data_IF_618620983819
#
_entry.id   IF_618620983819
#
_cell.length_a   1.000
_cell.length_b   1.000
_cell.length_c   1.000
_cell.angle_alpha   90.00
_cell.angle_beta   90.00
_cell.angle_gamma   90.00
#
_symmetry.space_group_name_H-M   'P 1'
#
loop_
_entity.id
_entity.type
_entity.pdbx_description
1 polymer ?
#
# COMPACT_ATOMS: atom_id res chain seq x y z
N UNK A 1 -2.44 40.55 6.06
CA UNK A 1 -3.71 39.75 6.61
C UNK A 1 -4.06 38.37 5.83
N UNK A 2 -3.95 36.99 6.52
CA UNK A 2 -4.19 36.03 5.89
C UNK A 2 -4.51 35.43 4.31
N UNK A 3 -3.04 34.55 4.22
CA UNK A 3 -3.38 33.26 3.89
C UNK A 3 -3.42 32.05 4.78
N UNK A 4 -4.77 31.56 4.84
CA UNK A 4 -4.68 30.51 5.57
C UNK A 4 -3.78 29.57 5.55
N UNK A 5 -2.95 29.03 6.24
CA UNK A 5 -1.82 27.72 6.85
C UNK A 5 -3.41 26.86 6.70
N UNK A 6 -4.31 26.02 6.03
CA UNK A 6 -4.99 25.01 5.89
C UNK A 6 -3.93 24.12 6.17
N UNK A 7 -4.08 22.79 6.57
CA UNK A 7 -3.64 21.78 7.11
C UNK A 7 -3.16 20.64 6.11
N UNK A 8 -2.09 19.98 5.96
CA UNK A 8 -1.66 19.15 5.45
C UNK A 8 -1.41 18.20 6.80
N UNK A 9 -2.58 17.66 7.24
CA UNK A 9 -1.87 16.88 8.89
C UNK A 9 -0.98 15.95 8.59
N UNK A 10 0.15 16.39 8.93
CA UNK A 10 0.51 14.73 8.44
C UNK A 10 0.21 13.82 9.83
N UNK A 11 -0.45 12.52 8.95
CA UNK A 11 -0.86 11.95 9.57
C UNK A 11 -0.06 10.25 9.38
N UNK A 12 1.01 10.28 10.06
CA UNK A 12 2.04 8.83 11.03
C UNK A 12 1.94 8.49 9.61
N UNK A 13 3.32 8.50 9.08
CA UNK A 13 4.22 7.41 8.91
C UNK A 13 5.72 7.49 9.42
N UNK A 14 5.83 7.38 10.87
CA UNK A 14 6.85 7.32 11.26
C UNK A 14 6.87 5.92 12.02
N UNK A 15 8.06 4.85 12.34
CA UNK A 15 8.21 4.25 12.85
C UNK A 15 7.87 2.97 12.20
N UNK A 16 8.76 1.42 11.67
CA UNK A 16 9.86 1.43 12.12
C UNK A 16 10.45 0.52 10.50
N UNK A 17 11.80 0.41 9.78
CA UNK A 17 12.91 1.31 10.41
C UNK A 17 14.00 1.75 9.14
N UNK A 18 14.58 2.59 9.99
CA UNK A 18 15.52 3.30 9.09
C UNK A 18 15.50 4.52 7.70
N UNK A 19 15.15 5.54 8.26
CA UNK A 19 15.43 6.64 7.15
C UNK A 19 14.08 7.14 7.23
N UNK A 20 13.29 8.09 7.98
CA UNK A 20 12.48 9.20 8.21
C UNK A 20 12.73 9.54 6.99
N UNK A 21 12.20 9.68 5.94
CA UNK A 21 12.36 10.95 4.87
C UNK A 21 11.08 10.08 3.61
N UNK A 22 9.69 10.00 3.93
CA UNK A 22 9.15 10.24 2.80
C UNK A 22 9.38 11.60 1.73
N UNK A 23 10.15 11.69 0.60
CA UNK A 23 10.88 12.69 0.15
C UNK A 23 9.24 13.12 -0.22
N UNK A 24 9.28 14.16 0.71
CA UNK A 24 8.25 15.62 0.12
C UNK A 24 9.01 16.03 -1.67
N UNK A 25 8.90 15.16 -2.75
CA UNK A 25 9.58 15.52 -3.83
C UNK A 25 8.92 17.10 -4.13
N UNK A 26 9.62 18.06 -3.83
CA UNK A 26 9.03 19.78 -4.12
C UNK A 26 8.49 19.56 -6.23
N UNK A 27 7.51 20.05 -5.97
CA UNK A 27 6.46 19.98 -7.42
C UNK A 27 6.85 20.97 -7.99
N UNK A 28 7.90 21.35 -8.90
CA UNK A 28 8.41 22.28 -9.55
C UNK A 28 7.44 22.41 -11.09
N UNK A 29 7.12 23.28 -11.28
CA UNK A 29 6.54 23.71 -12.48
C UNK A 29 6.82 22.96 -13.67
N UNK A 30 6.07 22.05 -14.44
CA UNK A 30 5.83 21.76 -15.23
C UNK A 30 4.54 20.34 -15.48
N UNK A 31 4.10 20.35 -16.55
CA UNK A 31 2.92 19.63 -16.73
C UNK A 31 2.61 18.46 -15.76
N UNK A 32 1.01 19.02 -15.46
CA UNK A 32 0.81 17.41 -14.89
C UNK A 32 0.53 16.09 -14.67
N UNK A 33 1.97 15.63 -14.28
CA UNK A 33 2.08 14.47 -14.67
C UNK A 33 0.89 13.28 -14.15
N UNK A 34 0.18 12.57 -15.28
CA UNK A 34 -1.02 12.05 -14.75
C UNK A 34 -0.06 10.58 -15.18
N UNK A 35 -1.35 9.63 -13.89
CA UNK A 35 -0.43 7.96 -13.90
C UNK A 35 -1.70 7.28 -14.38
N UNK A 36 -1.79 6.37 -15.02
CA UNK A 36 -3.05 5.59 -15.46
C UNK A 36 -3.33 4.45 -14.44
N UNK A 37 -2.58 4.12 -13.57
CA UNK A 37 -2.86 3.10 -12.60
C UNK A 37 -1.93 3.71 -10.90
N UNK A 38 -1.95 2.52 -10.13
CA UNK A 38 -0.99 2.54 -9.01
C UNK A 38 0.43 1.96 -9.56
N UNK A 39 0.34 1.06 -10.52
CA UNK A 39 1.69 0.35 -10.56
C UNK A 39 2.65 1.55 -11.83
N UNK A 40 2.15 2.01 -12.78
CA UNK A 40 2.37 3.57 -13.13
C UNK A 40 3.11 4.59 -12.55
N UNK A 41 2.59 4.47 -11.10
CA UNK A 41 2.44 5.95 -10.22
C UNK A 41 3.91 4.86 -9.43
N UNK A 42 3.80 3.70 -8.69
CA UNK A 42 4.60 2.91 -8.28
C UNK A 42 6.33 3.12 -9.04
N UNK A 43 6.53 3.07 -10.54
CA UNK A 43 7.31 2.68 -11.20
C UNK A 43 7.78 3.86 -11.63
N UNK A 44 6.94 5.32 -11.81
CA UNK A 44 7.83 6.47 -11.99
C UNK A 44 8.00 6.67 -10.76
N UNK A 45 8.10 6.40 -9.33
CA UNK A 45 8.36 7.88 -8.52
C UNK A 45 8.49 7.16 -7.58
N UNK A 46 8.39 5.82 -7.64
CA UNK A 46 8.88 5.02 -6.33
C UNK A 46 9.96 3.58 -6.62
N UNK A 47 9.61 3.23 -8.04
CA UNK A 47 10.57 1.94 -8.76
C UNK A 47 11.96 2.35 -8.83
N UNK A 48 12.74 2.98 -8.15
CA UNK A 48 14.50 3.45 -7.99
C UNK A 48 14.74 2.71 -6.30
N UNK A 49 13.93 3.00 -5.49
CA UNK A 49 13.98 2.67 -4.15
C UNK A 49 13.16 1.76 -3.35
N UNK A 50 11.93 1.13 -4.75
CA UNK A 50 11.01 0.32 -3.55
C UNK A 50 11.14 -1.04 -4.80
N UNK A 51 10.47 -1.95 -4.36
CA UNK A 51 9.96 -3.36 -5.38
C UNK A 51 8.77 -3.94 -4.62
N UNK A 52 7.62 -4.18 -5.69
CA UNK A 52 6.74 -5.22 -5.07
C UNK A 52 7.40 -6.50 -4.45
N UNK A 53 6.77 -6.87 -3.35
CA UNK A 53 7.04 -7.80 -2.40
C UNK A 53 6.49 -9.33 -3.42
N UNK A 54 7.28 -10.12 -3.68
CA UNK A 54 6.81 -11.20 -4.94
C UNK A 54 5.12 -11.90 -4.92
N UNK A 55 5.22 -11.14 -5.79
CA UNK A 55 3.01 -11.53 -5.52
C UNK A 55 2.80 -12.80 -6.61
N UNK A 56 4.09 -12.90 -7.40
CA UNK A 56 3.70 -14.21 -7.64
C UNK A 56 4.59 -15.53 -6.53
N UNK A 57 4.92 -15.16 -5.91
CA UNK A 57 5.60 -16.43 -4.63
C UNK A 57 4.51 -15.93 -3.54
N UNK A 58 3.51 -16.96 -3.07
CA UNK A 58 2.46 -16.71 -1.91
C UNK A 58 3.54 -16.63 -0.71
N UNK A 59 4.24 -17.75 -1.21
CA UNK A 59 5.58 -17.67 0.59
C UNK A 59 6.23 -16.81 1.02
N UNK A 60 6.37 -15.65 0.15
CA UNK A 60 6.75 -14.11 0.39
C UNK A 60 5.78 -13.63 0.92
N UNK A 61 5.03 -13.10 1.10
CA UNK A 61 4.14 -12.46 2.21
C UNK A 61 3.56 -13.39 3.24
N UNK A 62 3.26 -14.55 3.19
CA UNK A 62 3.60 -15.79 4.62
C UNK A 62 4.57 -15.68 5.21
N UNK A 63 6.01 -15.52 4.27
CA UNK A 63 7.12 -15.42 5.00
C UNK A 63 7.66 -14.32 5.78
N UNK A 64 6.53 -13.14 5.35
CA UNK A 64 6.61 -11.96 6.01
C UNK A 64 5.88 -12.10 7.35
N UNK A 65 4.40 -12.74 7.44
CA UNK A 65 3.52 -12.83 8.62
C UNK A 65 4.30 -13.85 9.73
N UNK A 66 5.02 -14.44 9.07
CA UNK A 66 5.65 -15.80 10.05
C UNK A 66 6.89 -15.30 10.42
N UNK A 67 7.56 -14.27 10.22
CA UNK A 67 8.92 -14.20 10.74
C UNK A 67 8.73 -13.21 11.81
N UNK A 68 10.00 -14.43 12.91
CA UNK A 68 9.59 -14.51 13.85
C UNK A 68 10.39 -12.89 14.75
N UNK A 69 10.72 -12.24 13.95
CA UNK A 69 11.25 -10.85 14.16
C UNK A 69 10.66 -9.35 13.68
N UNK A 70 9.93 -10.27 12.28
CA UNK A 70 9.47 -9.17 11.63
C UNK A 70 7.87 -9.13 11.50
N UNK A 71 7.93 -10.40 11.53
CA UNK A 71 6.11 -10.57 11.71
C UNK A 71 5.10 -9.70 12.52
N UNK A 72 5.26 -9.68 13.46
CA UNK A 72 4.40 -8.84 14.10
C UNK A 72 4.34 -7.00 13.91
N UNK A 73 5.34 -6.87 12.65
CA UNK A 73 5.28 -5.29 12.69
C UNK A 73 4.51 -4.92 11.01
N UNK A 74 4.52 -6.42 10.28
CA UNK A 74 4.58 -6.35 9.26
C UNK A 74 2.37 -7.00 9.09
N UNK A 75 2.27 -7.37 10.05
CA UNK A 75 1.03 -8.08 10.81
C UNK A 75 0.11 -6.84 11.46
N UNK A 76 1.07 -6.23 12.20
CA UNK A 76 0.37 -4.95 13.10
C UNK A 76 0.09 -3.43 11.84
N UNK A 77 1.11 -3.62 10.43
CA UNK A 77 0.93 -2.86 9.23
C UNK A 77 -0.03 -3.38 8.49
N UNK A 78 -0.59 -4.44 8.52
CA UNK A 78 -1.58 -5.05 7.78
C UNK A 78 -3.10 -4.48 8.56
N UNK A 79 -3.00 -4.33 9.95
CA UNK A 79 -3.76 -4.23 10.96
C UNK A 79 -4.28 -2.58 10.70
N UNK A 80 -3.07 -1.70 10.54
CA UNK A 80 -3.62 -0.23 10.49
C UNK A 80 -4.34 0.37 9.20
N UNK A 81 -4.25 -0.83 8.12
CA UNK A 81 -4.55 -0.65 6.50
C UNK A 81 -5.54 -1.50 6.65
N UNK A 82 -6.06 -2.48 7.07
CA UNK A 82 -6.93 -3.52 6.68
C UNK A 82 -8.02 -2.99 6.18
N UNK A 83 -8.95 -1.93 6.98
CA UNK A 83 -10.20 -1.52 6.68
C UNK A 83 -9.83 -0.81 5.05
N UNK A 84 -8.96 0.19 5.08
CA UNK A 84 -8.93 0.73 3.39
C UNK A 84 -8.86 -0.41 2.54
N UNK A 85 -7.98 -1.58 2.95
CA UNK A 85 -8.01 -2.94 2.34
C UNK A 85 -9.27 -3.33 1.90
N UNK A 86 -9.95 -3.37 2.66
CA UNK A 86 -11.34 -3.88 2.41
C UNK A 86 -12.31 -2.68 1.22
N UNK A 87 -12.07 -1.76 1.28
CA UNK A 87 -12.79 -0.71 0.63
C UNK A 87 -12.72 -1.09 -0.90
N UNK A 88 -13.77 -0.93 -1.66
CA UNK A 88 -14.33 -1.35 -2.62
C UNK A 88 -14.44 -2.94 -3.21
N UNK A 89 -15.07 -3.80 -2.33
CA UNK A 89 -15.52 -4.83 -2.60
C UNK A 89 -14.83 -5.98 -3.62
N UNK A 90 -13.70 -5.60 -3.36
CA UNK A 90 -12.55 -6.75 -3.63
C UNK A 90 -12.67 -8.39 -3.10
N UNK A 91 -13.38 -9.32 -3.78
CA UNK A 91 -13.30 -10.83 -3.36
C UNK A 91 -12.09 -11.45 -4.01
N UNK A 92 -12.03 -12.42 -2.68
CA UNK A 92 -10.31 -13.80 -3.42
C UNK A 92 -11.27 -14.83 -4.48
N UNK A 93 -11.07 -14.93 -5.48
CA UNK A 93 -11.13 -16.23 -5.79
C UNK A 93 -10.89 -17.51 -4.77
N UNK A 94 -11.36 -18.47 -4.35
CA UNK A 94 -11.10 -19.62 -3.91
C UNK A 94 -10.39 -19.27 -2.43
N UNK A 95 -10.88 -18.18 -2.11
CA UNK A 95 -10.82 -18.24 -0.27
C UNK A 95 -12.90 -18.40 -0.19
N UNK A 96 -12.70 -19.28 0.56
CA UNK A 96 -14.10 -19.63 1.13
C UNK A 96 -14.77 -18.46 2.35
N UNK A 97 -13.65 -17.86 3.02
CA UNK A 97 -14.30 -16.66 3.82
C UNK A 97 -13.15 -15.64 3.05
N UNK A 98 -13.51 -14.43 3.66
CA UNK A 98 -12.65 -13.05 3.74
C UNK A 98 -11.95 -12.84 5.23
N UNK A 99 -10.62 -12.63 5.42
CA UNK A 99 -10.03 -12.60 6.73
C UNK A 99 -10.45 -11.45 7.26
N UNK A 100 -10.72 -11.49 8.53
CA UNK A 100 -11.08 -10.18 8.89
C UNK A 100 -9.49 -10.06 9.81
N UNK A 101 -9.99 -8.35 10.32
CA UNK A 101 -9.27 -8.12 11.38
C UNK A 101 -8.68 -8.59 12.66
N UNK A 102 -9.12 -9.35 12.90
CA UNK A 102 -8.90 -10.14 13.93
C UNK A 102 -7.87 -11.68 13.64
N UNK A 103 -7.99 -11.81 12.58
CA UNK A 103 -7.63 -13.30 12.10
C UNK A 103 -5.93 -12.60 11.78
N UNK A 104 -5.77 -11.51 12.12
CA UNK A 104 -3.94 -10.82 11.78
C UNK A 104 -3.61 -11.50 13.45
N UNK A 105 -4.25 -11.39 14.44
CA UNK A 105 -3.43 -12.21 15.52
C UNK A 105 -3.67 -13.27 15.72
N UNK A 106 -4.23 -14.08 15.19
CA UNK A 106 -4.08 -15.61 15.25
C UNK A 106 -3.02 -16.13 14.53
N UNK A 107 -2.58 -17.24 15.08
CA UNK A 107 -1.28 -18.04 13.76
C UNK A 107 -1.85 -19.11 13.27
N UNK A 108 -2.98 -19.56 13.55
CA UNK A 108 -3.58 -20.89 12.71
C UNK A 108 -3.73 -19.82 11.48
N UNK A 109 -4.49 -18.53 11.27
CA UNK A 109 -4.71 -17.77 9.80
C UNK A 109 -4.22 -17.06 9.21
N UNK A 110 -2.31 -17.23 9.23
CA UNK A 110 -1.59 -17.00 8.48
C UNK A 110 -1.53 -17.01 7.29
N UNK A 111 -1.54 -18.48 6.81
CA UNK A 111 -1.58 -18.75 5.19
C UNK A 111 -2.36 -17.72 4.61
N UNK A 112 -4.33 -17.71 5.49
CA UNK A 112 -5.45 -17.67 5.02
C UNK A 112 -4.99 -15.79 4.82
N UNK A 113 -4.70 -15.21 5.57
CA UNK A 113 -4.50 -13.74 5.77
C UNK A 113 -3.09 -13.55 4.26
N UNK A 114 -2.18 -14.30 4.37
CA UNK A 114 -0.96 -14.05 3.10
C UNK A 114 -1.55 -14.26 1.70
N UNK A 115 -2.71 -15.57 1.86
CA UNK A 115 -2.98 -15.61 0.56
C UNK A 115 -4.33 -14.15 -0.50
N UNK A 116 -5.04 -13.91 0.64
CA UNK A 116 -5.99 -12.66 0.92
C UNK A 116 -5.15 -11.47 0.20
N UNK A 117 -3.99 -10.65 0.85
CA UNK A 117 -3.26 -10.24 1.21
C UNK A 117 -2.44 -9.60 -0.38
N UNK A 118 -1.88 -11.27 -0.93
CA UNK A 118 -1.47 -11.41 -2.21
C UNK A 118 -2.14 -11.31 -3.00
N UNK A 119 -3.70 -11.70 -3.20
CA UNK A 119 -4.57 -11.30 -4.02
C UNK A 119 -5.25 -10.09 -4.51
N UNK A 120 -5.15 -9.84 -2.48
CA UNK A 120 -5.90 -7.56 -3.00
C UNK A 120 -4.27 -7.05 -3.95
N UNK A 121 -3.11 -7.12 -2.76
CA UNK A 121 -2.18 -6.62 -4.48
C UNK A 121 -2.08 -6.70 -5.29
N UNK A 122 -2.40 -7.95 -6.31
CA UNK A 122 -2.33 -8.45 -7.42
C UNK A 122 -3.82 -7.56 -8.30
N UNK A 123 -4.77 -7.78 -7.25
CA UNK A 123 -6.02 -6.45 -7.86
C UNK A 123 -5.46 -4.93 -7.96
N UNK A 124 -5.03 -4.54 -6.44
CA UNK A 124 -4.59 -3.16 -6.69
C UNK A 124 -3.33 -2.44 -7.27
N UNK A 125 -2.95 -3.53 -7.73
CA UNK A 125 -2.02 -3.42 -9.09
C UNK A 125 -2.03 -2.55 -10.22
N UNK A 126 -3.28 -3.08 -10.50
CA UNK A 126 -4.02 -1.82 -11.59
C UNK A 126 -5.17 -1.30 -11.66
N UNK A 127 -5.04 -0.63 -9.78
CA UNK A 127 -6.43 -0.02 -9.86
C UNK A 127 -6.22 1.41 -10.48
N UNK A 128 -7.12 2.06 -11.45
CA UNK A 128 -7.20 3.12 -12.43
C UNK A 128 -8.32 3.95 -12.01
N UNK A 129 -8.08 5.66 -12.29
CA UNK A 129 -8.90 6.37 -11.52
C UNK A 129 -10.08 6.30 -11.78
N UNK A 130 -11.10 7.23 -11.43
CA UNK A 130 -12.95 6.75 -11.68
C UNK A 130 -12.68 7.89 -12.00
N UNK A 131 -11.98 8.88 -12.17
CA UNK A 131 -12.37 10.66 -12.45
C UNK A 131 -12.82 10.61 -14.30
N UNK A 132 -13.21 11.56 -14.41
CA UNK A 132 -13.62 11.83 -15.99
C UNK A 132 -12.50 11.86 -16.71
N UNK A 133 -11.70 12.08 -16.43
CA UNK A 133 -10.42 11.88 -17.30
C UNK A 133 -9.33 10.77 -16.86
N UNK A 134 -9.88 9.84 -16.68
CA UNK A 134 -9.16 8.49 -16.39
C UNK A 134 -7.85 8.37 -15.63
N UNK A 135 -7.70 9.47 -14.86
CA UNK A 135 -6.06 10.08 -15.12
C UNK A 135 -6.10 10.00 -13.53
N UNK A 136 -4.82 9.34 -12.60
CA UNK A 136 -4.51 10.07 -11.30
C UNK A 136 -3.91 11.32 -11.44
N UNK A 137 -3.61 12.39 -11.03
CA UNK A 137 -2.30 13.20 -10.74
C UNK A 137 -1.91 12.66 -9.40
N UNK A 138 -0.54 13.06 -9.11
CA UNK A 138 0.19 12.81 -7.23
C UNK A 138 -0.48 12.92 -6.55
N UNK A 139 -1.51 14.39 -6.61
CA UNK A 139 -1.97 14.73 -5.07
C UNK A 139 -3.05 13.80 -5.18
N UNK A 140 -3.58 13.43 -6.36
CA UNK A 140 -5.35 12.58 -5.87
C UNK A 140 -4.68 11.16 -5.45
N UNK A 141 -3.73 10.84 -6.16
CA UNK A 141 -3.29 9.17 -5.90
C UNK A 141 -2.51 9.14 -4.30
N UNK A 142 -1.40 10.26 -3.88
CA UNK A 142 -1.21 10.13 -2.33
C UNK A 142 -2.20 10.16 -1.27
N UNK A 143 -3.33 10.70 -1.96
CA UNK A 143 -4.44 11.29 -0.27
C UNK A 143 -5.43 10.23 -0.87
N UNK A 144 -5.63 8.72 -1.89
CA UNK A 144 -6.34 7.63 -1.86
C UNK A 144 -5.58 6.57 -0.92
N UNK A 145 -6.44 6.39 -0.01
CA UNK A 145 -6.21 5.34 0.79
C UNK A 145 -5.93 4.06 0.62
N UNK A 146 -6.49 3.45 -0.26
CA UNK A 146 -5.93 2.02 -1.19
C UNK A 146 -4.63 2.10 -1.89
N UNK A 147 -4.30 3.34 -2.38
CA UNK A 147 -3.28 3.63 -2.37
C UNK A 147 -1.82 3.47 -1.48
N UNK A 148 -2.33 4.37 -0.51
CA UNK A 148 -1.38 4.45 1.04
C UNK A 148 -1.49 2.67 1.56
N UNK A 149 -2.72 2.14 1.58
CA UNK A 149 -2.60 0.57 1.84
C UNK A 149 -1.32 -0.10 0.87
N UNK A 150 -1.60 0.20 -0.49
CA UNK A 150 -0.67 -0.29 -1.34
C UNK A 150 0.36 -0.46 -1.13
N UNK A 151 1.15 1.08 -0.83
CA UNK A 151 2.43 1.47 -0.70
C UNK A 151 3.12 0.59 0.37
N UNK A 152 2.04 0.50 1.75
CA UNK A 152 2.66 -0.02 2.43
C UNK A 152 2.58 -1.50 2.73
N UNK A 153 1.39 -2.05 2.22
CA UNK A 153 1.66 -3.56 2.80
C UNK A 153 1.64 -4.77 1.46
N UNK A 154 2.34 -3.88 0.03
CA UNK A 154 2.96 -4.59 -0.93
C UNK A 154 3.93 -4.25 -1.56
N UNK A 155 4.93 -3.15 -0.96
CA UNK A 155 5.79 -2.69 -1.71
C UNK A 155 6.88 -2.74 -0.43
N UNK A 156 7.81 -2.89 -0.58
CA UNK A 156 9.30 -2.98 -0.28
C UNK A 156 10.53 -2.63 -0.32
N UNK A 157 11.47 -1.43 0.22
CA UNK A 157 12.62 -0.59 -0.11
C UNK A 157 13.58 -2.30 -0.68
N UNK A 158 13.68 -1.90 -1.78
CA UNK A 158 15.24 -2.81 -2.54
C UNK A 158 16.58 -2.67 -1.37
N UNK A 159 16.72 -4.07 -1.28
CA UNK A 159 17.79 -4.06 -0.77
C UNK A 159 19.01 -3.61 -1.28
N UNK A 160 19.74 -3.09 -0.73
CA UNK A 160 20.76 -2.41 -1.81
C UNK A 160 21.66 -3.47 -1.62
#
# INVERSE_FOLDING_TARGET
MTTQAIGAAAVGAAVIGGGGTLAAYAAGAFSEVKYLDFNDYFVKVFGKEYQLISLDNHSAIEGKIKNATSGNLYKKLLGNHWDNMQEGGFTVTGLSTKPTKGDLEGTDKETEVAKWTKEWCKARKGKKSTAEDKKWTKSIIDADKEWQAFFAVCLEKKSS
#
